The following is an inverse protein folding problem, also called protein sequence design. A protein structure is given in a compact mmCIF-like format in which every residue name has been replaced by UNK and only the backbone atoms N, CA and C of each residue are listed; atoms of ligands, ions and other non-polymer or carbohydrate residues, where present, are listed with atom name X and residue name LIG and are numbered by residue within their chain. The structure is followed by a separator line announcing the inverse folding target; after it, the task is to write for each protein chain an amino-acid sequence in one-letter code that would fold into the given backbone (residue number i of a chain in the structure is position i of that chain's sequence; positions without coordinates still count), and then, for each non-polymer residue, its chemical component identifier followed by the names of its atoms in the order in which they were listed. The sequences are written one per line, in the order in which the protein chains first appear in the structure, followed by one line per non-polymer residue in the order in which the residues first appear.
data_IF_470344412881
#
_entry.id   IF_470344412881
#
_cell.length_a   1.000
_cell.length_b   1.000
_cell.length_c   1.000
_cell.angle_alpha   90.00
_cell.angle_beta   90.00
_cell.angle_gamma   90.00
#
_symmetry.space_group_name_H-M   'P 1'
#
loop_
_entity.id
_entity.type
_entity.pdbx_description
1 polymer ?
#
# COMPACT_ATOMS: atom_id res chain seq x y z
N UNK A 1 -20.34 -9.39 7.62
CA UNK A 1 -20.58 -9.86 5.73
C UNK A 1 -19.26 -9.45 5.10
N UNK A 2 -18.63 -10.24 5.07
CA UNK A 2 -17.49 -9.99 4.07
C UNK A 2 -18.07 -9.58 2.21
N UNK A 3 -17.70 -8.89 1.75
CA UNK A 3 -18.44 -8.76 0.15
C UNK A 3 -17.39 -9.50 -0.24
N UNK A 4 -17.33 -10.55 -0.66
CA UNK A 4 -16.30 -11.44 -1.60
C UNK A 4 -16.76 -10.44 -3.51
N UNK A 5 -15.65 -9.48 -2.81
CA UNK A 5 -14.99 -9.03 -4.15
C UNK A 5 -14.32 -9.68 -5.19
N UNK A 6 -14.68 -10.44 -6.65
CA UNK A 6 -14.45 -11.51 -7.75
C UNK A 6 -12.89 -10.85 -7.38
N UNK A 7 -11.86 -11.98 -7.82
CA UNK A 7 -10.39 -12.33 -7.64
C UNK A 7 -10.05 -11.42 -8.42
N UNK A 8 -9.30 -10.38 -8.34
CA UNK A 8 -9.03 -9.27 -9.68
C UNK A 8 -7.67 -9.69 -9.90
N UNK A 9 -7.05 -10.77 -9.87
CA UNK A 9 -6.19 -11.92 -11.04
C UNK A 9 -6.77 -12.48 -11.89
N UNK A 10 -8.35 -12.87 -11.77
CA UNK A 10 -9.04 -13.69 -12.35
C UNK A 10 -9.27 -12.57 -13.97
N UNK A 11 -9.80 -11.59 -14.04
CA UNK A 11 -10.04 -10.26 -14.37
C UNK A 11 -9.37 -9.75 -15.47
N UNK A 12 -7.74 -9.53 -15.04
CA UNK A 12 -6.93 -9.62 -15.93
C UNK A 12 -6.09 -10.76 -16.89
N UNK A 13 -6.35 -11.89 -16.54
CA UNK A 13 -5.66 -13.40 -16.97
C UNK A 13 -6.46 -13.07 -18.60
N UNK A 14 -5.62 -13.42 -19.62
CA UNK A 14 -4.66 -12.51 -21.06
C UNK A 14 -5.05 -11.68 -21.72
N UNK A 15 -5.37 -10.57 -21.29
CA UNK A 15 -5.73 -9.15 -22.17
C UNK A 15 -4.65 -8.49 -22.32
N UNK A 16 -5.32 -7.98 -23.92
CA UNK A 16 -4.09 -7.23 -24.26
C UNK A 16 -4.63 -5.78 -23.03
N UNK A 17 -2.89 -5.05 -22.98
CA UNK A 17 -3.48 -3.53 -22.19
C UNK A 17 -4.44 -3.09 -22.75
N UNK A 18 -4.64 -2.28 -23.94
CA UNK A 18 -5.67 -1.44 -23.87
C UNK A 18 -7.39 -2.77 -23.40
N UNK A 19 -7.45 -3.28 -23.40
CA UNK A 19 -8.64 -4.07 -22.60
C UNK A 19 -8.75 -3.89 -21.26
N UNK A 20 -7.46 -4.39 -20.60
CA UNK A 20 -7.12 -4.46 -19.17
C UNK A 20 -7.43 -3.05 -18.91
N UNK A 21 -6.43 -1.79 -19.44
CA UNK A 21 -7.51 -0.38 -19.18
C UNK A 21 -8.59 -0.14 -19.10
N UNK A 22 -9.40 -0.57 -20.14
CA UNK A 22 -11.37 -0.53 -19.73
C UNK A 22 -11.13 -1.04 -18.50
N UNK A 23 -11.26 -2.37 -18.31
CA UNK A 23 -11.46 -3.29 -16.88
C UNK A 23 -11.19 -2.32 -15.76
N UNK A 24 -10.58 -1.85 -15.39
CA UNK A 24 -9.60 -0.69 -14.33
C UNK A 24 -10.43 0.42 -14.66
N UNK A 25 -10.78 0.83 -15.19
CA UNK A 25 -11.41 1.94 -15.13
C UNK A 25 -13.27 1.50 -15.07
N UNK A 26 -14.04 0.33 -15.39
CA UNK A 26 -15.09 0.28 -14.92
C UNK A 26 -15.22 -0.44 -13.79
N UNK A 27 -14.05 -1.35 -12.53
CA UNK A 27 -13.74 -1.78 -11.81
C UNK A 27 -13.70 -0.42 -11.05
N UNK A 28 -13.20 0.41 -11.09
CA UNK A 28 -12.96 1.48 -10.13
C UNK A 28 -14.34 2.43 -10.14
N UNK A 29 -14.76 2.60 -11.24
CA UNK A 29 -17.04 2.96 -11.71
C UNK A 29 -17.84 1.92 -10.27
N UNK A 30 -17.67 0.77 -10.48
CA UNK A 30 -17.82 0.08 -9.08
C UNK A 30 -17.61 -0.01 -8.17
N UNK A 31 -16.75 -0.13 -7.34
CA UNK A 31 -15.75 0.12 -6.25
C UNK A 31 -15.78 1.59 -5.65
N UNK A 32 -15.18 2.53 -6.58
CA UNK A 32 -14.90 3.70 -6.00
C UNK A 32 -16.28 4.95 -5.11
N UNK A 33 -17.14 4.39 -6.04
CA UNK A 33 -18.08 4.66 -5.46
C UNK A 33 -18.94 4.82 -3.88
N UNK A 34 -18.60 3.30 -3.82
CA UNK A 34 -18.77 2.99 -2.56
C UNK A 34 -17.92 2.93 -1.40
N UNK A 35 -16.22 3.69 -1.33
CA UNK A 35 -15.61 3.99 -0.70
C UNK A 35 -16.05 5.07 0.06
N UNK A 36 -15.93 5.20 0.98
CA UNK A 36 -15.95 6.01 2.47
C UNK A 36 -14.45 6.24 3.25
N UNK A 37 -13.96 5.90 3.29
CA UNK A 37 -12.67 5.82 3.82
C UNK A 37 -11.67 6.02 2.75
N UNK A 38 -10.17 6.93 3.25
CA UNK A 38 -9.27 7.16 2.84
C UNK A 38 -8.21 5.49 2.17
N UNK A 39 -8.21 4.69 3.59
CA UNK A 39 -7.33 3.65 3.41
C UNK A 39 -8.13 2.57 2.64
N UNK A 40 -9.24 2.40 2.44
CA UNK A 40 -9.85 1.42 1.48
C UNK A 40 -9.65 1.85 0.65
N UNK A 41 -9.48 3.20 -0.16
CA UNK A 41 -9.41 3.72 -2.02
C UNK A 41 -7.60 3.13 -2.19
N UNK A 42 -7.34 3.56 -0.95
CA UNK A 42 -5.74 3.14 -1.18
C UNK A 42 -4.94 1.61 -1.50
N UNK A 43 -6.28 0.51 -0.40
CA UNK A 43 -5.53 -0.90 -0.78
C UNK A 43 -6.24 -1.19 -2.09
N UNK A 44 -7.14 -0.69 -1.96
CA UNK A 44 -7.77 -0.84 -3.53
C UNK A 44 -7.08 -0.49 -4.80
N UNK A 45 -6.05 0.08 -4.62
CA UNK A 45 -5.49 0.88 -5.57
C UNK A 45 -3.94 0.61 -5.72
N UNK A 46 -3.58 0.00 -4.42
CA UNK A 46 -2.19 -0.63 -4.12
C UNK A 46 -2.58 -2.20 -5.42
N UNK A 47 -3.36 -2.84 -4.87
CA UNK A 47 -3.98 -4.05 -5.39
C UNK A 47 -4.10 -4.15 -6.13
N UNK A 48 -4.33 -2.89 -7.59
CA UNK A 48 -5.10 -2.58 -8.69
C UNK A 48 -3.42 -2.45 -9.45
N UNK A 49 -2.79 -1.66 -8.51
CA UNK A 49 -1.40 -1.39 -9.19
C UNK A 49 -0.49 -3.15 -9.21
N UNK A 50 -0.54 -3.72 -8.14
CA UNK A 50 0.40 -4.68 -7.93
C UNK A 50 -0.11 -5.92 -9.19
N UNK A 51 -1.50 -6.02 -9.21
CA UNK A 51 -2.02 -6.79 -10.47
C UNK A 51 -1.53 -5.97 -12.32
N UNK A 52 -1.78 -5.31 -11.74
CA UNK A 52 -1.25 -4.92 -13.19
C UNK A 52 0.55 -4.80 -13.55
N UNK A 53 0.92 -4.69 -12.88
CA UNK A 53 2.32 -5.04 -12.64
C UNK A 53 3.04 -6.39 -12.63
N UNK A 54 2.50 -7.33 -12.29
CA UNK A 54 2.19 -8.82 -12.52
C UNK A 54 1.92 -9.28 -14.10
N UNK A 55 1.27 -8.37 -14.70
CA UNK A 55 1.14 -8.85 -16.03
C UNK A 55 2.28 -8.19 -16.95
N UNK A 56 2.94 -7.64 -16.51
CA UNK A 56 4.07 -6.90 -16.96
C UNK A 56 5.07 -7.81 -17.19
N UNK A 57 6.01 -7.78 -18.01
CA UNK A 57 7.26 -8.64 -17.67
C UNK A 57 8.37 -8.20 -17.10
N UNK A 58 8.20 -6.78 -17.05
CA UNK A 58 8.99 -5.93 -15.60
C UNK A 58 8.12 -4.07 -15.03
N UNK A 59 8.19 -4.65 -13.94
CA UNK A 59 7.72 -3.42 -12.99
C UNK A 59 7.85 -2.47 -13.39
N UNK A 60 9.12 -1.72 -13.94
CA UNK A 60 9.73 -0.46 -14.34
C UNK A 60 8.19 0.12 -15.64
N UNK A 61 7.98 -0.83 -16.95
CA UNK A 61 7.75 -0.73 -17.59
C UNK A 61 5.69 -0.93 -17.29
N UNK A 62 5.40 -1.98 -16.42
CA UNK A 62 4.33 -2.00 -16.39
C UNK A 62 3.95 -0.43 -16.02
N UNK A 63 4.57 0.25 -14.68
CA UNK A 63 4.47 2.17 -14.41
C UNK A 63 4.62 2.69 -14.88
N UNK A 64 5.54 2.56 -16.21
CA UNK A 64 5.78 3.80 -17.20
C UNK A 64 4.29 3.16 -18.69
N UNK A 65 3.72 1.91 -18.36
CA UNK A 65 2.36 1.99 -19.47
C UNK A 65 1.26 2.34 -18.52
N UNK A 66 1.32 2.67 -17.01
CA UNK A 66 0.07 3.27 -16.03
C UNK A 66 0.07 4.44 -16.60
N UNK A 67 1.21 5.22 -16.57
CA UNK A 67 1.23 6.18 -16.31
C UNK A 67 1.18 7.31 -17.92
N UNK A 68 1.28 6.31 -19.25
CA UNK A 68 0.86 6.73 -20.54
C UNK A 68 0.44 6.51 -21.35
N UNK A 69 -0.67 5.32 -20.73
CA UNK A 69 -2.37 4.70 -21.28
C UNK A 69 -3.14 5.24 -20.39
N UNK A 70 -2.91 4.22 -19.07
CA UNK A 70 -4.51 4.71 -18.58
C UNK A 70 -4.44 5.78 -17.93
N UNK A 71 -3.74 6.29 -17.44
CA UNK A 71 -3.78 7.87 -16.54
C UNK A 71 -4.32 8.81 -18.07
N UNK A 72 -3.74 8.84 -19.33
CA UNK A 72 -4.49 9.70 -20.42
C UNK A 72 -6.37 9.29 -20.70
N UNK A 73 -6.57 7.91 -20.41
CA UNK A 73 -7.40 7.14 -20.51
C UNK A 73 -8.70 7.37 -19.30
N UNK A 74 -8.11 7.82 -18.25
CA UNK A 74 -9.03 7.98 -17.15
C UNK A 74 -9.00 9.46 -17.34
N UNK A 75 -7.94 10.57 -17.61
CA UNK A 75 -8.42 11.64 -17.68
C UNK A 75 -9.38 11.97 -18.93
N UNK A 76 -9.53 11.28 -19.79
CA UNK A 76 -10.44 11.64 -20.53
C UNK A 76 -11.99 11.23 -20.35
N UNK A 77 -12.08 10.17 -19.52
CA UNK A 77 -13.81 9.71 -19.06
C UNK A 77 -14.35 10.58 -18.32
N UNK A 78 -12.86 11.41 -17.46
CA UNK A 78 -13.61 12.68 -16.75
C UNK A 78 -14.76 12.39 -16.02
N UNK A 79 -14.73 11.23 -15.16
CA UNK A 79 -16.13 10.99 -13.90
C UNK A 79 -15.68 11.40 -12.72
N UNK A 80 -16.19 11.23 -11.39
CA UNK A 80 -15.68 11.33 -9.94
C UNK A 80 -14.69 10.06 -10.02
N UNK A 81 -15.23 9.00 -10.37
CA UNK A 81 -14.53 7.66 -10.28
C UNK A 81 -13.30 8.00 -10.78
N UNK A 82 -13.24 8.22 -12.06
CA UNK A 82 -11.88 8.58 -12.41
C UNK A 82 -10.81 9.28 -12.02
N UNK A 83 -11.71 10.68 -11.76
CA UNK A 83 -11.00 11.46 -10.56
C UNK A 83 -10.36 11.02 -9.49
N UNK A 84 -11.20 10.11 -8.93
CA UNK A 84 -10.32 9.10 -7.25
C UNK A 84 -9.75 8.66 -8.13
N UNK A 85 -9.56 7.64 -8.95
CA UNK A 85 -8.26 6.82 -9.58
C UNK A 85 -7.32 7.38 -9.34
N UNK A 86 -7.24 8.49 -10.07
CA UNK A 86 -6.17 9.45 -10.65
C UNK A 86 -5.27 9.84 -9.28
N UNK A 87 -6.76 10.44 -8.14
CA UNK A 87 -5.54 10.75 -7.11
C UNK A 87 -5.12 9.60 -6.12
N UNK A 88 -5.68 8.22 -6.17
CA UNK A 88 -5.29 7.25 -5.43
C UNK A 88 -3.75 6.70 -5.80
N UNK A 89 -3.15 7.09 -7.65
CA UNK A 89 -2.36 6.65 -8.39
C UNK A 89 -1.08 7.84 -7.41
N UNK A 90 -2.15 9.23 -7.55
CA UNK A 90 -1.35 10.44 -7.00
C UNK A 90 -0.64 10.02 -5.73
N UNK A 91 -1.38 9.63 -4.83
CA UNK A 91 -1.05 9.26 -3.30
C UNK A 91 -0.14 8.34 -3.10
N UNK A 92 -0.27 7.10 -3.90
CA UNK A 92 0.23 5.72 -3.66
C UNK A 92 1.22 5.13 -4.60
N UNK A 93 1.24 5.65 -6.04
CA UNK A 93 2.16 5.34 -7.41
C UNK A 93 3.42 5.30 -7.25
N UNK A 94 4.18 4.77 -8.05
CA UNK A 94 5.42 5.00 -8.33
C UNK A 94 5.59 6.41 -8.76
N UNK A 95 7.07 7.13 -8.46
CA UNK A 95 7.02 8.77 -8.99
C UNK A 95 6.96 9.23 -10.21
N UNK A 96 6.75 8.32 -11.23
CA UNK A 96 6.74 8.20 -12.67
C UNK A 96 5.14 8.45 -12.85
N UNK A 97 4.59 7.71 -12.57
CA UNK A 97 2.86 7.32 -11.93
C UNK A 97 2.25 8.69 -11.35
N UNK A 98 2.57 8.84 -10.06
CA UNK A 98 2.51 9.69 -9.27
C UNK A 98 2.64 11.19 -10.11
N UNK A 99 3.34 11.64 -11.04
CA UNK A 99 3.43 13.00 -11.37
C UNK A 99 2.16 13.10 -12.11
N UNK A 100 2.52 11.88 -13.44
CA UNK A 100 1.40 11.76 -14.05
C UNK A 100 -0.11 11.97 -13.45
N UNK A 101 -0.44 11.32 -13.16
CA UNK A 101 -1.58 11.22 -12.08
C UNK A 101 -1.84 12.32 -11.58
N UNK A 102 -1.42 12.99 -11.04
CA UNK A 102 -1.49 14.59 -10.14
C UNK A 102 -1.76 15.44 -11.20
N UNK A 103 -1.24 15.56 -11.99
CA UNK A 103 -1.08 16.80 -13.43
C UNK A 103 -2.72 16.27 -14.19
N UNK A 104 -2.91 14.70 -14.39
CA UNK A 104 -4.39 14.55 -15.01
C UNK A 104 -5.20 15.10 -14.23
N UNK A 105 -5.44 14.76 -12.54
CA UNK A 105 -6.33 14.88 -11.48
C UNK A 105 -6.73 16.15 -11.43
N UNK A 106 -5.50 17.21 -11.58
CA UNK A 106 -6.00 18.87 -11.32
C UNK A 106 -6.40 18.86 -13.02
N UNK A 107 -6.56 18.34 -13.93
CA UNK A 107 -6.95 18.89 -15.53
C UNK A 107 -8.54 18.72 -15.31
N UNK A 108 -8.92 17.15 -14.72
CA UNK A 108 -9.90 16.80 -14.48
C UNK A 108 -10.83 17.58 -13.10
N UNK A 109 -10.33 18.20 -12.05
CA UNK A 109 -10.81 18.69 -11.29
C UNK A 109 -11.63 20.31 -11.90
N UNK A 110 -10.52 21.11 -12.82
CA UNK A 110 -10.66 22.00 -13.17
C UNK A 110 -11.78 22.31 -14.12
N UNK A 111 -12.15 20.95 -14.83
CA UNK A 111 -13.19 21.28 -15.66
C UNK A 111 -14.67 21.06 -14.50
N UNK A 112 -14.26 20.70 -12.94
CA UNK A 112 -15.33 21.08 -12.63
C UNK A 112 -16.16 19.79 -12.41
N UNK A 113 -15.34 18.28 -12.34
CA UNK A 113 -15.95 16.78 -12.00
C UNK A 113 -15.81 16.76 -10.11
N UNK A 114 -16.59 16.37 -9.31
CA UNK A 114 -16.71 16.10 -8.21
C UNK A 114 -15.45 15.49 -7.46
N UNK A 115 -14.81 15.80 -6.70
CA UNK A 115 -14.19 15.20 -6.02
C UNK A 115 -14.39 14.08 -4.91
N UNK A 116 -14.09 13.03 -4.38
CA UNK A 116 -14.49 12.13 -3.54
C UNK A 116 -14.21 12.57 -1.72
N UNK A 117 -15.10 12.72 -1.18
CA UNK A 117 -14.67 13.48 0.30
C UNK A 117 -13.76 12.91 0.92
N UNK A 118 -13.48 11.38 0.64
CA UNK A 118 -12.25 11.08 1.56
C UNK A 118 -10.57 11.70 0.50
N UNK A 119 -11.10 11.85 -0.21
CA UNK A 119 -9.41 12.77 -1.52
C UNK A 119 -8.67 13.68 -0.45
N UNK A 120 -9.59 14.69 0.49
CA UNK A 120 -8.47 15.25 1.48
C UNK A 120 -7.84 14.69 2.07
N UNK A 121 -7.70 13.64 2.70
CA UNK A 121 -6.79 12.68 3.80
C UNK A 121 -5.92 12.06 2.85
N UNK A 122 -6.35 11.28 1.90
CA UNK A 122 -5.68 10.54 0.81
C UNK A 122 -4.24 10.88 0.80
N UNK A 123 -3.45 9.67 1.02
CA UNK A 123 -1.87 9.58 1.32
C UNK A 123 -1.72 10.62 2.25
N UNK A 124 -2.41 10.94 3.01
CA UNK A 124 -1.92 11.78 4.33
C UNK A 124 -2.11 11.39 5.71
N UNK A 125 -2.15 9.69 6.11
CA UNK A 125 -2.15 9.68 7.48
C UNK A 125 -1.31 9.71 8.25
N UNK A 126 -1.46 10.02 9.97
CA UNK A 126 -0.46 10.41 10.88
C UNK A 126 -0.01 8.81 11.02
N UNK A 127 1.71 8.97 11.43
CA UNK A 127 1.99 7.54 11.63
C UNK A 127 2.00 7.70 13.44
N UNK A 128 1.21 6.68 14.18
CA UNK A 128 0.79 5.98 15.31
C UNK A 128 1.93 5.77 15.89
N UNK A 129 1.96 4.51 16.01
CA UNK A 129 2.84 3.60 17.03
C UNK A 129 4.29 2.48 16.11
N UNK A 130 5.14 2.27 16.72
CA UNK A 130 5.70 1.15 15.67
C UNK A 130 6.27 0.13 16.81
N UNK A 131 6.39 -1.18 16.05
CA UNK A 131 6.35 -2.34 17.10
C UNK A 131 7.59 -3.36 16.11
N UNK A 132 8.00 -3.78 16.82
CA UNK A 132 8.82 -4.94 16.48
C UNK A 132 8.47 -6.57 17.33
N UNK A 133 8.10 -7.52 16.73
CA UNK A 133 8.12 -8.81 17.24
C UNK A 133 8.79 -9.87 16.23
N UNK A 134 9.57 -10.65 17.29
CA UNK A 134 10.98 -11.28 15.83
C UNK A 134 11.14 -12.69 17.39
N UNK A 135 11.61 -13.76 16.85
CA UNK A 135 12.21 -14.73 17.16
C UNK A 135 13.66 -14.44 18.27
N UNK A 136 14.02 -14.62 18.98
CA UNK A 136 15.18 -14.31 20.43
C UNK A 136 16.27 -15.09 19.39
N UNK A 137 16.75 -15.96 18.31
CA UNK A 137 17.60 -16.25 17.56
C UNK A 137 17.65 -15.27 16.56
N UNK A 138 16.86 -14.37 16.37
CA UNK A 138 17.43 -12.81 15.37
C UNK A 138 16.93 -13.31 14.05
N UNK A 139 16.24 -14.59 13.57
CA UNK A 139 16.32 -15.55 11.95
C UNK A 139 15.32 -14.41 11.45
N UNK A 140 13.91 -14.33 12.17
CA UNK A 140 12.92 -13.37 11.59
C UNK A 140 12.20 -12.47 12.69
N UNK A 141 12.32 -11.17 12.21
CA UNK A 141 11.16 -10.34 12.65
C UNK A 141 9.95 -9.75 11.98
N UNK A 142 9.07 -9.24 12.70
CA UNK A 142 8.37 -8.76 11.90
C UNK A 142 8.22 -7.07 12.61
N UNK A 143 8.24 -6.06 11.41
CA UNK A 143 7.96 -4.62 11.91
C UNK A 143 6.81 -4.40 11.66
N UNK A 144 5.89 -3.55 12.72
CA UNK A 144 4.35 -3.23 12.42
C UNK A 144 4.82 -1.60 12.52
N UNK A 145 3.87 -1.28 11.96
CA UNK A 145 3.51 0.46 11.51
C UNK A 145 2.41 0.87 11.98
N UNK A 146 1.53 1.39 12.73
CA UNK A 146 0.51 1.97 12.55
C UNK A 146 0.02 3.22 11.94
N UNK A 147 -0.92 3.88 11.74
CA UNK A 147 -1.27 4.60 10.46
C UNK A 147 -2.68 4.62 10.92
N UNK A 148 -2.75 6.04 11.33
CA UNK A 148 -4.39 7.01 11.74
C UNK A 148 -4.64 7.99 10.38
N UNK A 149 -5.57 7.51 10.11
CA UNK A 149 -7.14 8.38 9.21
C UNK A 149 -8.06 9.04 10.21
N UNK A 150 -8.09 10.26 10.93
CA UNK A 150 -8.96 10.86 12.11
C UNK A 150 -8.78 10.09 13.17
N UNK A 151 -9.99 8.89 13.50
CA UNK A 151 -10.14 7.47 14.71
C UNK A 151 -9.95 6.38 14.18
N UNK A 152 -9.33 5.96 12.41
CA UNK A 152 -9.08 4.93 11.78
C UNK A 152 -8.17 4.73 11.96
N UNK A 153 -7.46 3.51 12.69
CA UNK A 153 -6.09 3.13 12.86
C UNK A 153 -6.18 1.86 11.68
N UNK A 154 -4.80 2.07 10.71
CA UNK A 154 -4.78 0.86 9.93
C UNK A 154 -3.19 0.26 10.65
N UNK A 155 -2.96 -0.80 10.24
CA UNK A 155 -1.41 -1.05 10.52
C UNK A 155 -0.99 -1.80 9.15
N UNK A 156 0.23 -1.55 8.98
CA UNK A 156 1.25 -2.58 8.17
C UNK A 156 2.38 -3.38 8.44
N UNK A 157 2.16 -4.32 8.53
CA UNK A 157 3.31 -5.44 9.18
C UNK A 157 3.97 -5.94 8.14
N UNK A 158 5.55 -6.14 8.34
CA UNK A 158 6.67 -6.76 7.47
C UNK A 158 7.15 -7.72 8.12
N UNK A 159 7.37 -8.67 7.54
CA UNK A 159 8.26 -9.75 8.19
C UNK A 159 9.38 -10.25 7.29
N UNK A 160 10.59 -10.30 7.74
CA UNK A 160 11.86 -10.26 7.27
C UNK A 160 12.64 -10.91 7.80
N UNK A 161 13.04 -11.43 6.71
CA UNK A 161 14.06 -12.93 6.77
C UNK A 161 15.55 -12.80 7.08
N UNK A 162 16.23 -12.49 8.13
CA UNK A 162 17.59 -12.18 8.19
C UNK A 162 18.44 -13.46 7.67
N UNK A 163 17.41 -14.78 7.77
CA UNK A 163 18.20 -15.95 7.35
C UNK A 163 18.74 -16.12 5.92
N UNK A 164 17.54 -15.06 5.26
CA UNK A 164 17.79 -14.71 3.60
C UNK A 164 18.49 -13.47 3.60
N UNK A 165 19.34 -12.99 4.28
CA UNK A 165 20.11 -11.29 4.26
C UNK A 165 18.76 -10.64 4.22
N UNK A 166 18.29 -10.18 5.22
CA UNK A 166 17.39 -9.65 5.68
C UNK A 166 16.13 -9.06 4.67
N UNK A 167 15.63 -9.76 3.81
CA UNK A 167 14.63 -9.65 2.92
C UNK A 167 13.37 -10.00 3.50
N UNK A 168 12.18 -9.10 2.61
CA UNK A 168 10.58 -9.20 2.82
C UNK A 168 10.87 -10.53 2.57
N UNK A 169 9.81 -11.61 3.69
CA UNK A 169 9.43 -12.68 3.52
C UNK A 169 7.34 -12.36 3.15
N UNK A 170 6.76 -11.87 3.76
CA UNK A 170 5.48 -11.12 3.90
C UNK A 170 5.07 -9.94 4.33
N UNK A 171 4.03 -9.20 4.14
CA UNK A 171 3.70 -8.22 4.30
C UNK A 171 2.07 -8.24 4.75
N UNK A 172 1.36 -6.99 5.64
CA UNK A 172 -0.12 -7.57 6.02
C UNK A 172 -0.11 -5.95 6.18
N UNK A 173 -1.65 -6.02 5.71
CA UNK A 173 -2.44 -4.61 6.12
C UNK A 173 -3.92 -4.90 6.70
N UNK A 174 -3.89 -4.17 7.80
CA UNK A 174 -5.13 -4.52 8.59
C UNK A 174 -5.24 -3.46 9.91
N UNK A 175 -6.47 -3.85 10.30
CA UNK A 175 -7.28 -2.86 11.54
C UNK A 175 -5.65 -3.01 12.42
N UNK A 176 -5.50 -1.91 13.48
CA UNK A 176 -4.31 -1.73 14.22
C UNK A 176 -4.44 -2.80 15.63
N UNK A 177 -5.18 -2.74 16.03
CA UNK A 177 -5.74 -2.70 17.45
C UNK A 177 -5.80 -4.67 17.03
N UNK A 178 -6.31 -5.25 16.12
CA UNK A 178 -6.54 -6.92 15.80
C UNK A 178 -5.49 -7.36 15.22
N UNK A 179 -4.30 -6.87 14.78
CA UNK A 179 -3.22 -7.07 14.36
C UNK A 179 -2.27 -7.08 15.34
N UNK A 180 -1.97 -5.75 16.17
CA UNK A 180 -1.14 -5.70 17.70
C UNK A 180 -1.65 -6.51 18.60
N UNK A 181 -3.15 -7.18 18.75
CA UNK A 181 -3.59 -8.03 19.58
C UNK A 181 -3.41 -9.51 19.59
N UNK A 182 -3.60 -9.53 18.24
CA UNK A 182 -2.78 -11.20 17.86
C UNK A 182 -1.51 -11.47 18.01
N UNK A 183 -0.71 -10.30 17.89
CA UNK A 183 1.10 -10.24 18.05
C UNK A 183 1.42 -10.49 19.56
N UNK A 184 0.42 -9.11 20.35
CA UNK A 184 1.04 -9.45 21.74
C UNK A 184 0.45 -11.00 22.39
N UNK A 185 -0.57 -11.00 22.21
CA UNK A 185 -0.99 -12.75 22.98
C UNK A 185 0.06 -13.64 22.25
N UNK A 186 0.60 -13.91 21.21
CA UNK A 186 1.42 -14.83 20.22
C UNK A 186 2.70 -14.67 21.19
N UNK A 187 3.18 -13.48 21.16
CA UNK A 187 4.76 -13.19 22.39
C UNK A 187 4.15 -13.71 23.50
N UNK A 188 3.63 -13.08 24.35
CA UNK A 188 2.85 -13.71 26.05
C UNK A 188 3.08 -15.12 26.23
N UNK A 189 2.52 -15.81 24.75
CA UNK A 189 2.39 -17.44 24.90
C UNK A 189 3.68 -17.87 24.77
N UNK A 190 4.99 -17.33 24.02
CA UNK A 190 6.26 -18.20 24.04
C UNK A 190 7.45 -17.56 24.04
N UNK A 191 8.58 -17.60 25.24
CA UNK A 191 9.14 -17.19 25.68
C UNK A 191 10.66 -17.04 25.26
N UNK A 192 10.49 -17.54 23.33
CA UNK A 192 11.71 -17.14 22.29
C UNK A 192 10.96 -16.47 21.32
N UNK A 193 10.12 -15.55 21.92
CA UNK A 193 9.70 -14.29 20.75
C UNK A 193 9.94 -13.30 21.78
N UNK A 194 10.39 -12.04 21.24
CA UNK A 194 10.54 -11.06 21.44
C UNK A 194 9.80 -10.12 21.07
N UNK A 195 8.86 -9.10 21.58
CA UNK A 195 7.96 -8.32 21.87
C UNK A 195 8.41 -6.48 22.34
N UNK A 196 8.29 -5.50 21.58
CA UNK A 196 8.60 -4.27 22.01
C UNK A 196 8.16 -3.23 20.90
N UNK A 197 7.98 -1.88 21.55
CA UNK A 197 8.03 -0.64 20.72
C UNK A 197 9.45 -0.38 20.04
N UNK A 198 9.49 -0.07 18.67
CA UNK A 198 10.06 0.80 17.96
C UNK A 198 9.80 2.23 17.88
N UNK A 199 11.18 3.05 18.00
CA UNK A 199 11.20 4.41 17.64
C UNK A 199 10.51 4.61 15.77
N UNK A 200 10.24 5.30 15.25
CA UNK A 200 9.58 5.46 14.00
C UNK A 200 10.78 5.62 13.35
N UNK A 201 12.18 6.09 13.48
CA UNK A 201 13.83 5.97 13.03
C UNK A 201 14.07 4.88 12.55
N UNK A 202 13.86 3.75 14.10
CA UNK A 202 14.54 2.86 13.68
C UNK A 202 13.60 1.71 12.82
N UNK A 203 12.05 1.93 12.88
CA UNK A 203 11.24 0.99 11.98
C UNK A 203 11.72 1.73 11.11
N UNK A 204 11.84 2.77 9.96
CA UNK A 204 12.22 2.82 8.99
C UNK A 204 13.76 2.55 8.82
N UNK A 205 14.82 2.35 9.39
CA UNK A 205 16.04 2.11 8.83
C UNK A 205 15.70 0.52 8.88
N UNK A 206 14.73 -0.06 9.75
CA UNK A 206 14.92 -1.72 9.23
C UNK A 206 14.22 -2.05 8.02
N UNK A 207 13.04 -1.36 7.87
CA UNK A 207 12.46 -1.33 6.74
C UNK A 207 12.96 -0.88 5.03
N UNK A 208 13.66 -0.05 5.35
CA UNK A 208 14.29 0.74 4.18
C UNK A 208 15.64 -0.38 3.79
N UNK A 209 16.27 -1.07 4.51
CA UNK A 209 17.51 -2.36 4.60
C UNK A 209 16.48 -3.60 4.17
N UNK A 210 15.51 -3.68 4.36
CA UNK A 210 14.74 -5.03 3.69
C UNK A 210 14.21 -4.59 2.50
N UNK A 211 13.51 -3.15 2.17
CA UNK A 211 13.13 -2.81 0.61
C UNK A 211 14.39 -3.34 -0.05
N UNK A 212 15.72 -3.05 0.42
CA UNK A 212 16.85 -2.91 -0.50
C UNK A 212 17.50 -4.28 -0.48
N UNK A 213 17.43 -4.84 0.28
CA UNK A 213 17.33 -6.57 0.42
C UNK A 213 16.68 -7.14 -0.98
N UNK A 214 15.54 -5.92 -1.07
CA UNK A 214 14.68 -7.23 -1.48
C UNK A 214 13.84 -7.92 -0.75
N UNK A 215 12.68 -8.98 -1.89
CA UNK A 215 11.73 -9.78 -1.46
C UNK A 215 12.05 -11.82 -1.62
N UNK A 216 11.86 -12.27 -0.87
CA UNK A 216 11.60 -13.73 -0.56
C UNK A 216 10.58 -14.55 -0.57
N UNK A 217 9.46 -14.73 -0.62
CA UNK A 217 8.21 -15.20 -0.58
C UNK A 217 8.24 -16.33 -0.82
N UNK A 218 7.60 -17.45 0.19
CA UNK A 218 8.04 -18.73 0.17
C UNK A 218 6.77 -19.69 -0.47
N UNK A 219 5.57 -18.88 -0.36
CA UNK A 219 4.87 -19.21 -0.25
C UNK A 219 3.63 -18.57 -1.63
N UNK A 220 2.45 -18.91 -2.43
CA UNK A 220 2.11 -17.81 -3.50
C UNK A 220 1.39 -16.74 -2.48
N UNK A 221 0.34 -17.34 -1.61
CA UNK A 221 -0.17 -16.34 -0.40
C UNK A 221 0.62 -15.17 -0.15
N UNK A 222 2.42 -15.38 0.41
CA UNK A 222 2.70 -14.50 0.54
C UNK A 222 3.04 -13.52 -0.84
N UNK A 223 3.57 -14.17 -1.83
CA UNK A 223 3.70 -12.99 -3.21
C UNK A 223 2.33 -12.49 -3.53
N UNK A 224 1.65 -13.18 -3.45
CA UNK A 224 -0.23 -12.22 -3.61
C UNK A 224 -0.12 -10.63 -2.59
N UNK A 225 0.11 -11.01 -1.35
CA UNK A 225 0.13 -10.61 -0.47
C UNK A 225 1.30 -8.97 -0.37
N UNK A 226 2.18 -9.41 -0.97
CA UNK A 226 3.29 -8.34 -1.22
C UNK A 226 3.02 -7.66 -2.36
N UNK A 227 2.95 -8.24 -3.41
CA UNK A 227 2.08 -8.00 -4.74
C UNK A 227 1.52 -6.37 -4.77
N UNK A 228 -0.07 -7.01 -3.86
CA UNK A 228 -0.95 -6.29 -3.24
C UNK A 228 -0.67 -5.09 -2.30
N UNK A 229 0.28 -5.15 -1.52
CA UNK A 229 0.57 -4.34 -0.58
C UNK A 229 1.74 -3.50 -0.80
N UNK A 230 2.59 -3.78 -1.91
CA UNK A 230 3.91 -3.03 -2.62
C UNK A 230 3.94 -1.60 -2.77
N UNK A 231 2.59 -0.89 -3.04
CA UNK A 231 2.61 0.01 -3.74
C UNK A 231 2.16 0.83 -2.09
N UNK A 232 1.57 0.84 -1.61
CA UNK A 232 1.06 1.30 0.07
C UNK A 232 2.49 1.28 0.57
N UNK A 233 3.33 0.26 0.43
CA UNK A 233 4.32 0.10 1.54
C UNK A 233 4.89 1.07 1.31
N UNK A 234 5.16 1.60 0.18
CA UNK A 234 6.60 2.66 -0.59
C UNK A 234 5.80 3.92 -0.17
N UNK A 235 4.51 4.31 -0.10
CA UNK A 235 3.89 5.44 0.57
C UNK A 235 3.97 5.51 1.26
N UNK A 236 3.44 4.08 2.57
CA UNK A 236 4.11 4.54 3.88
C UNK A 236 5.55 4.84 4.54
N UNK A 237 6.39 4.08 3.44
CA UNK A 237 7.95 4.63 4.21
C UNK A 237 8.29 5.83 3.71
N UNK A 238 7.43 6.63 2.80
CA UNK A 238 8.06 8.01 2.63
C UNK A 238 7.51 9.35 4.02
N UNK A 239 6.28 8.59 4.54
CA UNK A 239 5.39 9.00 5.64
C UNK A 239 6.59 8.87 6.82
N UNK A 240 7.16 7.31 6.73
CA UNK A 240 7.84 7.28 8.11
C UNK A 240 9.28 7.95 7.92
N UNK A 241 9.60 8.00 6.91
CA UNK A 241 11.18 8.68 6.67
C UNK A 241 11.04 10.20 7.04
N UNK A 242 9.81 10.85 6.60
CA UNK A 242 9.74 12.76 7.01
C UNK A 242 9.57 12.88 8.78
N UNK A 243 8.63 11.48 9.70
CA UNK A 243 8.41 11.78 10.74
C UNK A 243 10.04 11.47 11.49
N UNK A 244 10.42 10.43 11.51
CA UNK A 244 11.73 10.18 11.62
C UNK A 244 12.43 11.20 11.30
N UNK A 245 12.65 12.29 10.68
CA UNK A 245 13.50 13.31 10.40
C UNK A 245 13.14 14.77 11.30
N UNK A 246 11.59 14.37 11.99
CA UNK A 246 11.12 15.71 12.95
C UNK A 246 12.44 15.71 14.00
N UNK A 247 12.60 16.68 14.46
CA UNK A 247 13.42 16.41 15.86
C UNK A 247 11.94 16.26 17.06
N UNK A 248 12.58 15.17 18.07
CA UNK A 248 11.32 14.62 18.91
C UNK A 248 11.95 15.53 20.21
N UNK A 249 10.79 16.19 20.30
CA UNK A 249 10.79 17.64 21.52
C UNK A 249 10.48 16.23 22.80
N UNK A 250 11.51 16.43 23.22
CA UNK A 250 11.92 15.65 24.42
C UNK A 250 10.81 16.23 25.44
N UNK A 251 9.89 15.52 25.97
CA UNK A 251 9.25 16.49 27.50
C UNK A 251 10.00 17.04 28.23
#
# INVERSE_FOLDING_TARGET
MGEDYPDINELFAPLVPTQAFGVVLSEAQDVLRHVHEPIDAELWGSDMIGALARSAMYEASAMQELASALVPAAEAAATPEALALLRIFAAIGSPVLRAAAAQAADRVAAQGVPEQPWVSDLGLPKVSDCWHYGDIGGRQESVTVSFAYGSREHALSVLIDHGRGGKIKDVWVGDADGLLDKTFLAADADPLVLFGRLQPADAHHRLEHAISAGECPEKSDQRDALTAHRALLYARMNLLAVESAMPQNEP
#
